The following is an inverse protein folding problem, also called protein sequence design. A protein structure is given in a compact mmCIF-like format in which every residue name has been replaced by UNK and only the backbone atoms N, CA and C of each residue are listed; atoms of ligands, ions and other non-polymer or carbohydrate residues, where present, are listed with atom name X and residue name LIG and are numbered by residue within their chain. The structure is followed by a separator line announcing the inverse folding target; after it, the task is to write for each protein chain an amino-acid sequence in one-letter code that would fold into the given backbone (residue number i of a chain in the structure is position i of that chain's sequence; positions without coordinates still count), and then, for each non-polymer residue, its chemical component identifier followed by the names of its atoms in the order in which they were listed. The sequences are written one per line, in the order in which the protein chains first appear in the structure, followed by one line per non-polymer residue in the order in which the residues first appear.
data_IF_290957649715
#
_entry.id   IF_290957649715
#
_cell.length_a   1.000
_cell.length_b   1.000
_cell.length_c   1.000
_cell.angle_alpha   90.00
_cell.angle_beta   90.00
_cell.angle_gamma   90.00
#
_symmetry.space_group_name_H-M   'P 1'
#
loop_
_entity.id
_entity.type
_entity.pdbx_description
1 polymer ?
#
# COMPACT_ATOMS: atom_id res chain seq x y z
N UNK A 1 11.84 4.98 -10.71
CA UNK A 1 9.88 3.96 -10.41
C UNK A 1 10.21 2.89 -11.58
N UNK A 2 10.19 1.64 -10.70
CA UNK A 2 10.25 0.22 -11.73
C UNK A 2 8.40 0.13 -11.56
N UNK A 3 7.90 -0.52 -12.88
CA UNK A 3 7.15 -1.50 -13.06
C UNK A 3 7.45 -2.48 -13.91
N UNK A 4 7.42 -3.69 -12.86
CA UNK A 4 7.43 -5.64 -13.57
C UNK A 4 6.07 -5.97 -13.73
N UNK A 5 5.98 -6.51 -14.81
CA UNK A 5 5.10 -7.21 -15.23
C UNK A 5 4.66 -8.60 -15.23
N UNK A 6 4.18 -9.37 -14.39
CA UNK A 6 4.52 -11.15 -14.55
C UNK A 6 3.21 -11.47 -14.11
N UNK A 7 2.68 -12.74 -13.85
CA UNK A 7 1.61 -13.70 -13.63
C UNK A 7 1.12 -14.26 -14.70
N UNK A 8 -0.27 -14.11 -14.89
CA UNK A 8 -1.25 -14.75 -16.23
C UNK A 8 -1.76 -13.39 -17.09
N UNK A 9 -0.58 -12.95 -18.05
CA UNK A 9 -0.29 -12.08 -18.66
C UNK A 9 -2.12 -11.95 -19.98
N UNK A 10 -3.06 -13.04 -19.94
CA UNK A 10 -3.89 -12.94 -20.34
C UNK A 10 -5.39 -12.78 -19.34
N UNK A 11 -4.82 -12.39 -17.98
CA UNK A 11 -5.73 -12.33 -16.93
C UNK A 11 -5.87 -10.92 -16.74
N UNK A 12 -7.41 -10.61 -15.90
CA UNK A 12 -7.49 -8.99 -15.24
C UNK A 12 -6.18 -8.48 -15.07
N UNK A 13 -5.95 -7.20 -15.27
CA UNK A 13 -5.23 -6.62 -14.97
C UNK A 13 -5.09 -6.26 -13.41
N UNK A 14 -3.76 -6.46 -12.63
CA UNK A 14 -4.24 -6.12 -10.93
C UNK A 14 -2.92 -5.41 -10.72
N UNK A 15 -3.02 -4.12 -10.53
CA UNK A 15 -1.90 -3.20 -9.82
C UNK A 15 -1.24 -3.49 -8.63
N UNK A 16 0.06 -3.54 -8.18
CA UNK A 16 0.19 -3.75 -6.53
C UNK A 16 1.22 -2.67 -6.13
N UNK A 17 0.78 -1.97 -5.42
CA UNK A 17 1.15 -0.63 -4.76
C UNK A 17 1.56 -0.89 -3.05
N UNK A 18 3.05 -0.97 -2.98
CA UNK A 18 3.07 -1.09 -2.28
C UNK A 18 3.08 -0.25 -0.47
N UNK A 19 2.93 -0.78 0.92
CA UNK A 19 2.89 0.61 1.60
C UNK A 19 4.36 1.15 2.31
N UNK A 20 4.38 1.59 2.83
CA UNK A 20 5.45 2.56 4.29
C UNK A 20 6.92 2.37 3.31
N UNK A 21 7.93 2.87 2.75
CA UNK A 21 8.91 2.24 2.81
C UNK A 21 9.46 0.98 2.28
N UNK A 22 8.64 0.26 1.44
CA UNK A 22 8.77 -1.42 0.79
C UNK A 22 9.22 -1.20 -0.38
N UNK A 23 9.43 -2.15 -1.08
CA UNK A 23 9.83 -2.56 -2.34
C UNK A 23 8.19 -3.70 -2.30
N UNK A 24 8.27 -4.04 -3.65
CA UNK A 24 6.73 -4.69 -4.05
C UNK A 24 7.33 -6.27 -3.22
N UNK A 25 8.41 -7.17 -3.44
CA UNK A 25 8.91 -8.19 -3.03
C UNK A 25 8.26 -8.50 -1.35
N UNK A 26 9.16 -7.38 -0.60
CA UNK A 26 8.90 -7.63 0.57
C UNK A 26 7.24 -7.19 0.71
N UNK A 27 6.57 -6.35 0.61
CA UNK A 27 5.20 -6.06 0.74
C UNK A 27 4.65 -7.23 0.68
N UNK A 28 4.04 -7.32 -0.65
CA UNK A 28 3.28 -8.47 -1.30
C UNK A 28 4.15 -9.71 -1.37
N UNK A 29 5.10 -10.47 -1.41
CA UNK A 29 6.27 -11.81 -1.74
C UNK A 29 5.46 -13.13 -1.13
N UNK A 30 4.67 -12.47 0.08
CA UNK A 30 4.34 -14.02 0.61
C UNK A 30 3.00 -14.03 0.21
N UNK A 31 2.16 -13.80 -0.99
CA UNK A 31 0.73 -13.66 -1.34
C UNK A 31 1.13 -13.41 -3.04
N UNK A 32 2.43 -13.66 -3.52
CA UNK A 32 2.70 -12.71 -5.20
C UNK A 32 2.39 -14.12 -6.09
N UNK A 33 2.60 -15.43 -5.33
CA UNK A 33 2.36 -16.47 -6.17
C UNK A 33 1.11 -16.87 -6.34
N UNK A 34 0.07 -17.04 -5.53
CA UNK A 34 -1.02 -17.22 -5.52
C UNK A 34 -1.97 -16.06 -6.66
N UNK A 35 -1.37 -14.90 -6.32
CA UNK A 35 -1.77 -13.40 -7.44
C UNK A 35 -1.57 -13.78 -8.73
N UNK A 36 -0.46 -14.00 -8.84
CA UNK A 36 0.10 -14.25 -9.88
C UNK A 36 -0.42 -15.55 -11.12
N UNK A 37 -0.93 -16.20 -10.69
CA UNK A 37 -1.37 -17.73 -11.08
C UNK A 37 -2.90 -17.34 -11.79
N UNK A 38 -3.55 -15.96 -11.05
CA UNK A 38 -4.92 -15.40 -11.53
C UNK A 38 -4.67 -14.67 -12.30
N UNK A 39 -3.77 -13.56 -12.06
CA UNK A 39 -4.25 -11.70 -12.60
C UNK A 39 -2.72 -11.69 -13.34
N UNK A 40 -2.82 -10.76 -14.44
CA UNK A 40 -1.48 -10.09 -14.60
C UNK A 40 -0.90 -9.07 -14.02
N UNK A 41 -0.34 -8.31 -13.44
CA UNK A 41 0.26 -8.29 -12.25
C UNK A 41 1.36 -7.08 -12.79
N UNK A 42 0.86 -6.18 -12.00
CA UNK A 42 1.83 -5.02 -12.11
C UNK A 42 1.98 -4.25 -10.94
N UNK A 43 3.69 -4.64 -10.54
CA UNK A 43 4.44 -4.89 -9.66
C UNK A 43 4.86 -3.53 -9.50
N UNK A 44 5.18 -2.54 -8.69
CA UNK A 44 5.66 -1.43 -8.72
C UNK A 44 6.15 -0.67 -7.56
N UNK A 45 7.91 -0.29 -7.68
CA UNK A 45 8.60 0.02 -7.09
C UNK A 45 9.17 1.47 -6.90
N UNK A 46 8.37 2.37 -5.82
CA UNK A 46 8.62 3.50 -6.10
C UNK A 46 9.99 4.14 -6.20
N UNK A 47 9.98 5.35 -6.96
CA UNK A 47 11.56 6.42 -6.88
C UNK A 47 12.38 6.18 -5.55
N UNK A 48 13.62 6.09 -5.09
CA UNK A 48 13.64 6.02 -3.79
C UNK A 48 13.45 4.39 -3.13
N UNK A 49 12.81 3.52 -3.26
CA UNK A 49 12.30 2.38 -2.93
C UNK A 49 12.88 1.35 -4.40
N UNK A 50 13.19 1.46 -5.17
CA UNK A 50 13.42 0.37 -6.62
C UNK A 50 14.83 0.65 -6.66
N UNK A 51 15.99 0.77 -5.73
CA UNK A 51 17.00 -0.12 -5.45
C UNK A 51 18.04 1.03 -6.54
N UNK A 52 17.92 1.78 -6.76
CA UNK A 52 18.12 3.48 -7.62
C UNK A 52 18.69 4.10 -6.25
N UNK A 53 19.48 4.99 -6.94
CA UNK A 53 19.95 6.52 -6.24
C UNK A 53 19.21 7.35 -6.35
N UNK A 54 18.17 7.11 -6.75
CA UNK A 54 17.03 8.31 -6.84
C UNK A 54 15.93 8.57 -5.15
N UNK A 55 16.26 9.57 -5.15
CA UNK A 55 15.11 10.24 -3.78
C UNK A 55 13.81 10.19 -4.14
N UNK A 56 12.54 9.58 -3.60
CA UNK A 56 11.27 9.46 -3.21
C UNK A 56 10.92 11.11 -3.41
N UNK A 57 10.43 12.01 -4.33
CA UNK A 57 9.93 13.06 -4.56
C UNK A 57 8.91 13.56 -3.58
N UNK A 58 7.69 13.22 -3.87
CA UNK A 58 6.61 13.43 -3.37
C UNK A 58 5.83 12.29 -3.73
N UNK A 59 4.13 12.36 -2.98
CA UNK A 59 3.22 11.50 -3.68
C UNK A 59 2.46 11.96 -5.17
N UNK A 60 2.32 13.38 -5.06
CA UNK A 60 1.63 13.47 -6.49
C UNK A 60 2.51 12.96 -7.52
N UNK A 61 4.09 13.69 -7.31
CA UNK A 61 5.00 13.60 -8.33
C UNK A 61 5.05 11.88 -8.87
N UNK A 62 4.84 11.34 -7.69
CA UNK A 62 4.69 9.24 -7.79
C UNK A 62 3.63 9.11 -8.58
N UNK A 63 2.27 9.54 -8.44
CA UNK A 63 1.15 9.35 -8.42
C UNK A 63 0.96 9.64 -9.95
N UNK A 64 1.25 10.94 -10.70
CA UNK A 64 1.69 11.40 -11.93
C UNK A 64 2.43 10.08 -12.51
N UNK A 65 3.57 9.47 -12.62
CA UNK A 65 4.01 8.61 -12.88
C UNK A 65 3.49 7.57 -12.97
N UNK A 66 2.74 6.97 -12.23
CA UNK A 66 1.72 6.03 -12.01
C UNK A 66 0.88 6.30 -13.32
N UNK A 67 0.19 7.30 -13.39
CA UNK A 67 -0.93 7.65 -14.08
C UNK A 67 -0.15 7.26 -15.66
N UNK A 68 0.80 8.29 -15.88
CA UNK A 68 1.59 8.00 -17.26
C UNK A 68 2.03 6.76 -17.53
N UNK A 69 2.20 5.76 -16.42
CA UNK A 69 2.69 4.44 -17.16
C UNK A 69 1.10 3.56 -17.11
N UNK A 70 -0.04 3.88 -16.76
CA UNK A 70 -1.24 3.49 -17.02
C UNK A 70 -1.47 3.87 -18.18
N UNK A 71 -1.46 4.97 -18.66
CA UNK A 71 -1.77 5.59 -19.84
C UNK A 71 -1.25 5.08 -21.42
N UNK A 72 0.33 5.02 -20.94
CA UNK A 72 1.09 4.31 -22.03
C UNK A 72 0.97 3.24 -22.55
N UNK A 73 0.53 1.97 -21.30
CA UNK A 73 0.96 0.62 -21.18
C UNK A 73 -0.51 -0.35 -21.60
N UNK A 74 -1.50 0.71 -20.67
CA UNK A 74 -2.78 -0.48 -20.32
C UNK A 74 -4.17 0.81 -20.69
N UNK A 75 -3.66 1.84 -21.87
CA UNK A 75 -4.34 2.57 -22.36
C UNK A 75 -5.61 3.65 -21.43
N UNK A 76 -5.07 3.97 -20.56
CA UNK A 76 -5.55 4.60 -19.40
C UNK A 76 -6.47 3.48 -18.30
N UNK A 77 -6.41 2.42 -18.12
CA UNK A 77 -7.43 1.97 -17.75
C UNK A 77 -7.04 0.42 -17.20
N UNK A 78 -7.11 0.37 -15.47
CA UNK A 78 -7.04 -0.70 -14.86
C UNK A 78 -7.70 -1.70 -14.63
N UNK A 79 -8.01 -2.99 -14.74
CA UNK A 79 -9.24 -4.16 -13.88
C UNK A 79 -9.22 -3.38 -12.88
N UNK A 80 -7.86 -3.84 -11.75
CA UNK A 80 -8.23 -3.56 -10.36
C UNK A 80 -6.60 -2.90 -9.79
N UNK A 81 -6.47 -2.10 -8.83
CA UNK A 81 -5.40 -1.87 -7.99
C UNK A 81 -5.46 -2.06 -6.89
N UNK A 82 -4.43 -2.88 -6.09
CA UNK A 82 -4.50 -2.78 -4.71
C UNK A 82 -3.52 -2.30 -4.26
N UNK A 83 -3.76 -1.10 -2.93
CA UNK A 83 -2.64 -0.62 -2.13
C UNK A 83 -2.59 -0.89 -0.62
N UNK A 84 -1.43 -1.52 -0.32
CA UNK A 84 -1.25 -1.52 0.88
C UNK A 84 -0.74 -0.79 1.79
N UNK A 85 -1.78 -0.29 2.87
CA UNK A 85 -1.34 0.55 3.85
C UNK A 85 -0.77 2.18 3.12
N UNK A 86 0.16 2.64 2.99
CA UNK A 86 0.70 3.92 2.19
C UNK A 86 0.05 3.93 1.00
N UNK A 87 0.64 2.34 0.23
CA UNK A 87 0.26 2.44 -1.32
C UNK A 87 -1.82 2.18 -1.68
N UNK A 88 -2.78 2.12 -0.52
CA UNK A 88 -3.73 2.67 -0.48
C UNK A 88 -4.14 4.51 -0.97
N UNK A 89 -2.99 5.44 -0.19
CA UNK A 89 -2.70 6.51 -0.52
C UNK A 89 -2.96 6.64 -1.92
N UNK A 90 -2.18 6.35 -2.90
CA UNK A 90 -1.78 6.16 -4.49
C UNK A 90 -2.79 5.61 -4.78
N UNK A 91 -3.43 4.11 -4.59
CA UNK A 91 -4.96 3.84 -4.65
C UNK A 91 -6.28 5.30 -5.48
N UNK A 92 -6.55 5.68 -3.90
CA UNK A 92 -7.29 7.15 -3.89
C UNK A 92 -7.25 8.20 -4.54
N UNK A 93 -5.54 8.17 -4.45
CA UNK A 93 -5.28 9.75 -5.62
C UNK A 93 -5.46 9.05 -6.86
N UNK A 94 -5.47 8.00 -7.43
CA UNK A 94 -5.46 7.68 -8.72
C UNK A 94 -6.73 7.69 -9.07
N UNK A 95 -8.10 7.21 -8.44
CA UNK A 95 -9.15 7.29 -8.14
C UNK A 95 -9.97 8.81 -7.86
N UNK A 96 -9.68 9.23 -7.64
CA UNK A 96 -9.65 10.62 -7.41
C UNK A 96 -9.95 12.10 -8.07
N UNK A 97 -8.03 11.62 -8.66
CA UNK A 97 -7.68 12.32 -9.80
C UNK A 97 -8.55 12.12 -11.76
N UNK A 98 -8.84 10.67 -11.82
CA UNK A 98 -9.83 10.77 -12.92
C UNK A 98 -9.29 10.68 -14.30
N UNK A 99 -7.39 10.67 -14.16
CA UNK A 99 -6.75 10.96 -15.14
C UNK A 99 -6.61 9.58 -15.47
N UNK A 100 -6.60 8.54 -14.60
CA UNK A 100 -7.15 6.85 -15.46
C UNK A 100 -7.87 6.30 -14.92
N UNK A 101 -8.56 5.28 -15.17
CA UNK A 101 -9.66 4.67 -14.65
C UNK A 101 -9.13 2.99 -14.45
N UNK A 102 -9.85 2.97 -12.92
CA UNK A 102 -9.53 1.32 -12.36
C UNK A 102 -10.85 0.98 -11.68
N UNK A 103 -11.54 -0.17 -12.55
CA UNK A 103 -12.68 -0.54 -11.95
C UNK A 103 -12.70 -1.16 -10.81
N UNK A 104 -12.05 -1.66 -10.02
CA UNK A 104 -11.67 -2.28 -8.53
C UNK A 104 -10.64 -1.63 -7.84
N UNK A 105 -10.78 -0.56 -7.16
CA UNK A 105 -9.55 0.77 -6.29
C UNK A 105 -10.29 -0.73 -4.93
N UNK A 106 -9.06 -1.16 -4.57
CA UNK A 106 -8.73 -2.33 -3.73
C UNK A 106 -8.01 -1.54 -2.17
N UNK A 107 -8.41 -1.36 -1.07
CA UNK A 107 -7.64 -0.66 -0.06
C UNK A 107 -6.94 -1.40 0.91
N UNK A 108 -5.93 -1.83 1.17
CA UNK A 108 -5.50 -2.66 2.21
C UNK A 108 -5.06 -1.74 3.29
N UNK A 109 -6.23 -2.23 4.86
CA UNK A 109 -6.63 -1.12 6.06
C UNK A 109 -5.82 -0.44 6.01
N UNK A 110 -5.91 1.20 5.07
CA UNK A 110 -5.12 2.45 5.25
C UNK A 110 -5.72 3.04 6.20
N UNK A 111 -4.81 4.27 6.79
CA UNK A 111 -4.71 4.74 7.33
C UNK A 111 -5.82 6.07 7.53
N UNK A 112 -5.17 6.36 6.30
CA UNK A 112 -6.00 7.67 5.62
C UNK A 112 -5.81 8.59 6.66
N UNK A 113 -5.18 9.23 7.27
CA UNK A 113 -4.75 9.97 8.28
C UNK A 113 -3.96 11.40 8.19
N UNK A 114 -4.60 12.32 6.66
CA UNK A 114 -3.61 13.20 6.32
C UNK A 114 -4.28 14.32 7.45
N UNK A 115 -3.43 15.13 7.38
CA UNK A 115 -3.13 15.94 8.38
C UNK A 115 -2.65 17.67 8.08
N UNK A 116 -2.84 18.57 8.33
CA UNK A 116 -2.51 20.04 7.88
C UNK A 116 -0.59 20.27 8.57
N UNK A 117 -0.11 20.97 7.51
CA UNK A 117 1.23 21.01 7.00
C UNK A 117 2.46 21.02 8.61
N UNK A 118 1.94 21.62 9.73
CA UNK A 118 2.47 21.69 11.23
C UNK A 118 1.87 20.64 11.96
N UNK A 119 0.92 19.63 11.66
CA UNK A 119 0.88 18.34 12.46
C UNK A 119 2.02 17.40 11.61
N UNK A 120 1.62 17.34 10.27
CA UNK A 120 2.41 16.66 9.57
C UNK A 120 4.41 16.71 9.55
N UNK A 121 4.74 17.81 9.88
CA UNK A 121 6.22 18.00 10.18
C UNK A 121 6.24 17.61 11.69
N UNK A 122 5.56 17.68 12.43
CA UNK A 122 5.62 17.25 14.05
C UNK A 122 5.60 15.71 14.42
N UNK A 123 4.78 15.27 12.94
CA UNK A 123 4.32 13.50 13.37
C UNK A 123 5.84 12.98 12.85
N UNK A 124 6.42 13.63 11.73
CA UNK A 124 7.44 13.25 10.64
C UNK A 124 8.66 13.50 11.39
N UNK A 125 8.79 14.55 12.60
CA UNK A 125 9.77 14.36 13.13
C UNK A 125 9.89 13.64 14.40
N UNK A 126 8.92 13.30 14.56
CA UNK A 126 8.68 11.86 15.98
C UNK A 126 8.88 10.42 14.83
N UNK A 127 8.20 10.24 14.26
CA UNK A 127 7.94 8.98 13.16
C UNK A 127 9.28 8.24 12.27
N UNK A 128 10.09 9.43 11.56
CA UNK A 128 11.17 9.10 10.43
C UNK A 128 12.62 8.71 11.36
N UNK A 129 13.04 9.49 12.31
CA UNK A 129 13.62 9.00 13.18
C UNK A 129 13.74 7.33 13.73
N UNK A 130 12.49 6.62 13.93
CA UNK A 130 12.25 6.19 14.53
C UNK A 130 12.57 4.53 13.46
N UNK A 131 11.99 5.27 12.09
CA UNK A 131 11.86 4.37 10.51
C UNK A 131 13.30 4.43 10.38
N UNK A 132 13.70 5.27 10.30
CA UNK A 132 15.71 5.75 10.16
C UNK A 132 16.17 5.06 11.00
N UNK A 133 15.59 4.59 12.18
CA UNK A 133 16.89 4.15 13.60
C UNK A 133 17.45 2.54 13.23
N UNK A 134 16.68 1.93 12.42
CA UNK A 134 16.24 0.66 12.03
C UNK A 134 17.59 -0.03 11.17
N UNK A 135 18.53 0.84 11.20
CA UNK A 135 20.24 0.71 10.18
C UNK A 135 21.23 0.72 11.60
N UNK A 136 21.04 1.49 12.58
CA UNK A 136 21.74 1.70 13.96
C UNK A 136 22.06 0.63 14.74
N UNK A 137 23.12 -0.23 14.45
CA UNK A 137 23.57 -1.61 15.44
C UNK A 137 22.53 -2.23 15.79
N UNK A 138 23.17 -3.33 16.48
CA UNK A 138 22.76 -5.08 16.34
C UNK A 138 22.20 -4.76 17.49
N UNK A 139 21.62 -4.10 18.72
CA UNK A 139 20.92 -4.13 19.59
C UNK A 139 19.54 -3.38 19.01
N UNK A 140 19.70 -2.24 18.45
CA UNK A 140 17.97 -1.47 18.22
C UNK A 140 17.55 -2.54 17.26
N UNK A 141 18.47 -3.29 16.02
CA UNK A 141 17.64 -4.37 15.26
C UNK A 141 16.84 -5.20 15.60
N UNK A 142 17.28 -5.97 17.17
CA UNK A 142 17.12 -6.68 17.74
C UNK A 142 15.49 -6.50 18.48
N UNK A 143 16.08 -4.76 19.44
CA UNK A 143 14.45 -4.53 19.50
C UNK A 143 13.33 -4.19 18.81
N UNK A 144 13.65 -3.68 17.50
CA UNK A 144 12.48 -3.75 16.58
C UNK A 144 12.28 -4.74 15.89
N UNK A 145 12.68 -5.73 15.74
CA UNK A 145 12.82 -6.96 15.23
C UNK A 145 11.66 -7.37 16.23
N UNK A 146 11.44 -7.79 17.44
CA UNK A 146 10.86 -8.00 18.30
C UNK A 146 9.79 -7.03 18.53
N UNK A 147 9.78 -5.81 18.22
CA UNK A 147 8.14 -4.65 18.49
C UNK A 147 7.74 -5.26 16.87
N UNK A 148 8.27 -6.03 15.76
CA UNK A 148 7.61 -6.01 14.58
C UNK A 148 6.90 -7.15 14.78
N UNK A 149 7.42 -8.44 15.77
CA UNK A 149 6.91 -9.53 15.81
C UNK A 149 5.48 -9.28 16.95
N UNK A 150 5.58 -8.85 17.51
CA UNK A 150 4.99 -8.09 19.08
C UNK A 150 3.26 -7.46 18.20
N UNK A 151 3.36 -6.53 17.59
CA UNK A 151 3.00 -5.32 17.66
C UNK A 151 2.24 -5.88 16.22
N UNK A 152 2.92 -6.77 15.41
CA UNK A 152 2.01 -6.98 13.77
C UNK A 152 2.26 -8.85 13.53
N UNK A 153 2.15 -9.29 14.97
CA UNK A 153 2.48 -10.64 14.18
C UNK A 153 3.27 -11.37 13.39
N UNK A 154 4.16 -10.68 13.18
CA UNK A 154 4.74 -11.10 11.90
C UNK A 154 5.97 -12.36 12.46
N UNK A 155 6.74 -13.33 11.82
CA UNK A 155 7.45 -14.36 11.93
C UNK A 155 8.94 -13.56 11.80
N UNK A 156 9.99 -14.50 12.37
CA UNK A 156 11.17 -14.10 12.10
C UNK A 156 11.59 -13.62 10.74
N UNK A 157 11.18 -14.56 10.26
CA UNK A 157 11.91 -14.38 8.73
C UNK A 157 11.33 -13.07 8.10
N UNK A 158 10.20 -12.81 8.32
CA UNK A 158 9.33 -11.49 7.98
C UNK A 158 9.74 -10.39 8.48
N UNK A 159 9.87 -10.23 9.72
CA UNK A 159 10.59 -9.22 10.18
C UNK A 159 11.84 -8.84 9.86
N UNK A 160 12.44 -9.79 9.29
CA UNK A 160 13.82 -9.43 9.22
C UNK A 160 13.97 -8.96 7.64
N UNK A 161 13.27 -9.50 7.03
CA UNK A 161 12.55 -9.28 5.34
C UNK A 161 12.42 -7.64 5.66
N UNK A 162 11.67 -7.23 6.38
CA UNK A 162 11.18 -6.05 6.32
C UNK A 162 12.46 -5.04 7.14
N UNK A 163 13.29 -5.28 8.29
CA UNK A 163 14.33 -4.64 8.74
C UNK A 163 15.31 -4.73 7.35
N UNK A 164 15.47 -5.39 6.58
CA UNK A 164 16.41 -5.60 5.51
C UNK A 164 16.21 -4.68 4.62
N UNK A 165 14.82 -4.56 4.46
CA UNK A 165 14.17 -3.23 3.23
C UNK A 165 14.22 -2.08 3.74
N UNK A 166 14.20 -2.00 4.83
CA UNK A 166 14.03 -0.42 5.34
C UNK A 166 15.53 0.03 5.40
N UNK A 167 16.76 -0.97 5.62
CA UNK A 167 17.90 -0.66 5.77
C UNK A 167 18.91 -0.08 4.27
N UNK A 168 17.97 -0.36 3.19
CA UNK A 168 18.78 -0.27 2.05
C UNK A 168 18.37 0.96 1.74
N UNK A 169 16.89 2.01 2.30
CA UNK A 169 16.63 2.94 1.45
C UNK A 169 16.98 4.24 2.49
N UNK A 170 17.39 5.45 1.68
CA UNK A 170 17.54 6.59 1.64
C UNK A 170 16.86 7.41 2.69
N UNK A 171 17.23 7.65 3.86
CA UNK A 171 16.84 8.27 5.01
C UNK A 171 15.72 9.56 4.59
N UNK A 172 16.08 10.20 3.58
CA UNK A 172 15.79 11.43 2.66
C UNK A 172 14.36 10.76 2.15
N UNK A 173 14.48 9.77 1.35
CA UNK A 173 13.21 8.76 0.48
C UNK A 173 11.99 8.39 1.83
N UNK A 174 12.53 8.02 2.84
CA UNK A 174 11.88 7.85 4.33
C UNK A 174 11.18 9.12 4.37
N UNK A 175 11.62 10.00 4.67
CA UNK A 175 10.85 11.21 5.06
C UNK A 175 10.33 12.21 3.99
N UNK A 176 10.62 12.22 3.00
CA UNK A 176 9.53 12.56 2.07
C UNK A 176 8.57 12.02 1.77
N UNK A 177 8.51 10.72 1.44
CA UNK A 177 7.56 9.59 1.52
C UNK A 177 6.28 10.06 2.33
N UNK A 178 7.06 9.28 3.72
CA UNK A 178 6.11 9.70 5.12
C UNK A 178 5.83 10.85 5.11
N UNK A 179 6.35 12.26 4.94
CA UNK A 179 5.92 13.40 5.32
C UNK A 179 4.47 14.24 3.95
N UNK A 180 5.04 13.73 2.66
CA UNK A 180 4.17 14.07 1.96
C UNK A 180 2.93 12.81 1.77
N UNK A 181 2.70 11.84 2.14
CA UNK A 181 1.79 11.01 2.91
C UNK A 181 0.78 11.94 3.91
N UNK A 182 1.35 12.01 4.90
CA UNK A 182 -0.05 13.30 5.48
C UNK A 182 -0.41 14.29 5.12
N UNK A 183 0.08 14.75 3.98
CA UNK A 183 0.03 16.36 3.27
C UNK A 183 -1.14 15.69 1.85
N UNK A 184 -1.31 14.97 1.43
CA UNK A 184 -1.77 14.49 0.31
C UNK A 184 -2.91 13.81 0.86
N UNK A 185 -4.35 14.92 0.73
CA UNK A 185 -6.02 15.03 1.08
C UNK A 185 -6.32 14.26 -0.21
N UNK A 186 -7.08 13.39 0.18
CA UNK A 186 -8.55 12.66 -0.56
C UNK A 186 -9.44 13.96 -0.04
N UNK A 187 -10.75 13.77 -1.34
CA UNK A 187 -11.64 14.46 -0.95
C UNK A 187 -12.80 13.79 -0.32
N UNK A 188 -13.72 14.52 0.94
CA UNK A 188 -14.77 13.68 0.91
C UNK A 188 -15.75 13.35 -0.24
N UNK A 189 -16.53 12.01 0.63
CA UNK A 189 -17.76 11.36 -0.56
C UNK A 189 -16.99 11.49 -1.91
N UNK A 190 -15.71 10.57 -2.61
CA UNK A 190 -15.43 10.26 -3.89
C UNK A 190 -16.05 9.47 -4.29
N UNK A 191 -16.71 9.84 -5.25
CA UNK A 191 -17.58 9.18 -6.30
C UNK A 191 -17.55 8.84 -7.79
N UNK A 192 -16.74 8.10 -8.35
CA UNK A 192 -16.59 8.02 -10.03
C UNK A 192 -17.16 6.60 -10.42
N UNK A 193 -17.83 6.44 -11.57
CA UNK A 193 -18.41 6.07 -12.41
C UNK A 193 -17.88 4.74 -12.72
N UNK A 194 -18.46 3.28 -12.66
CA UNK A 194 -17.73 2.41 -13.21
C UNK A 194 -16.33 2.35 -12.22
N UNK A 195 -15.85 2.72 -11.35
CA UNK A 195 -15.70 2.47 -10.07
C UNK A 195 -15.78 1.78 -8.70
N UNK A 196 -15.80 0.66 -7.98
CA UNK A 196 -15.87 0.43 -7.14
C UNK A 196 -14.83 0.51 -5.72
N UNK A 197 -15.10 1.14 -4.83
CA UNK A 197 -14.04 0.92 -3.67
C UNK A 197 -14.19 -0.09 -3.27
N UNK A 198 -13.22 -1.24 -2.28
CA UNK A 198 -13.16 -2.23 -1.81
C UNK A 198 -12.30 -1.52 -0.37
N UNK A 199 -12.57 -2.28 0.89
CA UNK A 199 -12.12 -1.88 1.75
C UNK A 199 -11.89 -3.46 2.41
N UNK A 200 -10.15 -4.14 2.61
CA UNK A 200 -9.62 -4.91 3.55
C UNK A 200 -9.66 -4.47 4.91
N UNK A 201 -10.60 -4.45 5.84
CA UNK A 201 -10.40 -3.44 6.89
C UNK A 201 -10.42 -4.44 8.43
N UNK A 202 -9.02 -4.90 8.52
CA UNK A 202 -8.20 -5.36 9.93
C UNK A 202 -8.81 -4.86 10.93
N UNK A 203 -10.13 -5.20 11.75
CA UNK A 203 -11.06 -4.46 13.03
C UNK A 203 -10.00 -4.34 13.51
N UNK A 204 -8.57 -5.15 14.20
CA UNK A 204 -7.56 -4.52 15.53
C UNK A 204 -7.12 -3.09 15.44
N UNK A 205 -7.41 -2.66 14.15
CA UNK A 205 -6.60 -0.81 14.34
C UNK A 205 -8.15 -0.59 14.53
N UNK A 206 -9.30 -0.83 14.97
CA UNK A 206 -10.38 0.26 15.66
C UNK A 206 -11.55 1.09 14.98
N UNK A 207 -12.47 1.37 15.18
CA UNK A 207 -13.91 2.08 14.68
C UNK A 207 -13.35 2.93 13.87
N UNK A 208 -12.13 3.89 14.27
CA UNK A 208 -11.73 5.29 13.80
C UNK A 208 -11.67 5.50 12.15
N UNK A 209 -10.94 3.99 11.88
CA UNK A 209 -10.78 3.91 10.46
C UNK A 209 -11.81 3.42 9.84
N UNK A 210 -12.44 2.97 10.19
CA UNK A 210 -14.05 2.38 9.15
C UNK A 210 -14.57 3.69 8.95
N UNK A 211 -14.42 4.49 10.18
CA UNK A 211 -15.16 6.09 9.80
C UNK A 211 -14.63 6.50 8.61
N UNK A 212 -13.20 6.58 8.84
CA UNK A 212 -12.47 7.22 7.89
C UNK A 212 -13.04 6.79 6.18
N UNK A 213 -12.69 5.63 5.69
CA UNK A 213 -13.26 4.79 4.59
C UNK A 213 -14.50 5.47 4.34
N UNK A 214 -16.01 5.13 5.03
CA UNK A 214 -17.42 5.81 4.80
C UNK A 214 -17.05 7.71 4.83
N UNK A 215 -16.39 8.33 5.37
CA UNK A 215 -16.02 9.73 4.88
C UNK A 215 -15.45 10.00 3.37
N UNK A 216 -14.25 9.21 3.10
CA UNK A 216 -13.81 9.73 2.19
C UNK A 216 -14.01 8.68 0.19
N UNK A 217 -14.97 7.84 1.04
CA UNK A 217 -15.33 6.89 -0.20
C UNK A 217 -16.76 7.08 -0.33
N UNK A 218 -17.76 7.12 -1.44
CA UNK A 218 -18.86 7.04 -1.36
C UNK A 218 -19.64 5.35 -1.66
N UNK A 219 -20.46 4.97 -0.65
CA UNK A 219 -20.76 3.56 -0.53
C UNK A 219 -19.71 2.46 -0.85
N UNK A 220 -18.58 2.86 0.25
CA UNK A 220 -17.52 1.52 -0.36
C UNK A 220 -18.35 0.12 0.02
N UNK A 221 -17.53 -0.68 -0.62
CA UNK A 221 -17.94 -2.43 0.01
C UNK A 221 -16.38 -2.32 1.21
N UNK A 222 -17.01 -2.85 2.25
CA UNK A 222 -16.10 -3.25 3.33
C UNK A 222 -16.05 -4.18 3.89
N UNK A 223 -15.16 -4.95 3.50
CA UNK A 223 -15.23 -6.52 4.30
C UNK A 223 -14.52 -6.08 5.33
N UNK A 224 -14.48 -7.20 6.89
CA UNK A 224 -13.55 -6.72 8.13
C UNK A 224 -12.97 -7.87 8.30
N UNK A 225 -12.05 -7.97 8.47
CA UNK A 225 -11.24 -9.03 9.32
C UNK A 225 -10.85 -9.13 10.30
N UNK A 226 -11.15 -10.40 11.24
CA UNK A 226 -10.17 -10.48 12.58
C UNK A 226 -8.81 -10.65 12.70
N UNK A 227 -8.06 -9.66 12.11
CA UNK A 227 -6.53 -9.25 12.02
C UNK A 227 -6.13 -7.66 12.90
N UNK A 228 -4.49 -7.57 12.72
CA UNK A 228 -3.60 -6.57 12.61
C UNK A 228 -3.61 -6.26 11.42
N UNK A 229 -3.17 -4.97 11.20
CA UNK A 229 -2.84 -3.90 10.29
C UNK A 229 -2.05 -5.18 9.47
N UNK A 230 -2.49 -5.05 7.92
CA UNK A 230 -1.88 -6.01 6.91
C UNK A 230 -0.98 -7.03 7.24
N UNK A 231 -1.75 -7.98 8.02
CA UNK A 231 -1.51 -9.14 8.80
C UNK A 231 -1.38 -9.96 7.85
N UNK A 232 -2.53 -10.24 6.68
CA UNK A 232 -2.08 -11.46 5.55
C UNK A 232 -1.43 -11.00 5.12
N UNK A 233 -0.53 -10.22 4.64
CA UNK A 233 0.38 -9.83 4.11
C UNK A 233 1.92 -10.87 4.51
N UNK A 234 1.90 -10.96 6.37
CA UNK A 234 3.06 -11.61 6.51
C UNK A 234 3.34 -12.69 6.79
N UNK A 235 2.60 -13.50 5.79
CA UNK A 235 2.94 -14.81 5.40
C UNK A 235 2.49 -16.21 6.38
N UNK A 236 1.43 -15.73 7.43
CA UNK A 236 0.27 -16.79 8.03
C UNK A 236 -0.85 -16.84 7.22
N UNK A 237 -1.21 -17.85 6.45
CA UNK A 237 -2.17 -18.40 5.54
C UNK A 237 -3.38 -18.43 6.22
N UNK A 238 -3.60 -18.74 7.28
CA UNK A 238 -4.81 -18.73 7.83
C UNK A 238 -5.37 -17.03 8.01
N UNK A 239 -4.72 -15.75 7.95
CA UNK A 239 -4.83 -14.60 7.43
C UNK A 239 -5.01 -14.24 5.72
N UNK A 240 -3.71 -14.86 5.23
CA UNK A 240 -3.64 -14.42 3.72
C UNK A 240 -4.92 -14.89 2.85
N UNK A 241 -5.43 -16.11 2.81
CA UNK A 241 -6.17 -17.23 2.64
C UNK A 241 -7.98 -16.54 2.41
N UNK A 242 -8.47 -16.11 3.29
CA UNK A 242 -9.45 -15.55 3.42
C UNK A 242 -9.86 -13.84 2.77
N UNK A 243 -8.16 -12.99 2.76
CA UNK A 243 -8.59 -12.01 1.89
C UNK A 243 -8.00 -11.88 0.40
N UNK A 244 -7.37 -13.24 0.46
CA UNK A 244 -7.32 -13.54 -1.04
C UNK A 244 -8.59 -13.96 -2.11
N UNK A 245 -9.13 -14.75 -0.95
CA UNK A 245 -10.61 -15.16 -1.20
C UNK A 245 -11.47 -14.16 -1.85
N UNK A 246 -11.37 -12.67 -0.66
CA UNK A 246 -11.89 -11.44 -1.00
C UNK A 246 -11.67 -10.91 -2.45
N UNK A 247 -10.22 -10.86 -2.40
CA UNK A 247 -9.37 -9.67 -3.66
C UNK A 247 -10.29 -10.74 -4.59
N UNK A 248 -10.23 -12.24 -4.83
CA UNK A 248 -11.25 -12.50 -6.19
C UNK A 248 -13.06 -12.36 -6.36
N UNK A 249 -13.26 -12.03 -5.18
CA UNK A 249 -14.66 -11.97 -5.04
C UNK A 249 -14.45 -9.80 -5.26
N UNK A 250 -14.05 -9.39 -5.19
CA UNK A 250 -13.97 -8.15 -5.44
C UNK A 250 -13.53 -7.79 -7.07
N UNK A 251 -12.38 -8.51 -7.62
CA UNK A 251 -12.47 -8.53 -8.79
C UNK A 251 -13.50 -8.97 -10.16
N UNK A 252 -14.39 -10.08 -9.22
CA UNK A 252 -15.32 -10.38 -9.88
C UNK A 252 -16.39 -9.64 -9.60
N UNK A 253 -16.68 -8.82 -9.17
CA UNK A 253 -18.32 -7.73 -8.72
C UNK A 253 -18.26 -7.22 -10.33
N UNK A 254 -19.82 -7.14 -10.53
CA UNK A 254 -20.02 -5.82 -11.39
C UNK A 254 -19.74 -4.66 -11.23
N UNK A 255 -19.27 -3.99 -11.99
CA UNK A 255 -18.93 -2.49 -11.68
C UNK A 255 -19.72 -1.35 -12.36
#
# INVERSE_FOLDING_TARGET
MQFEEMGNMSGRTLMLLPGTCCDWQTNFGTVIDSLSEKYHLICVNYDGFDGSDRIFPDMITVTEKIENYIQEHHLGTLDGAIGSSLGSSFVGQLVMRKNVHINHAIFGSPDLDQCGKVAAKLQAMLVVPLLTSFTKGEKRRNKTKEKLKSSFLMSDETAEKFINCFSKFNPESIKNEYYTDLLTHLEDDINVEHTTAHFIYANKMGEKYLKRYKKYFHNPDIREFDMQHEQWLFGEKEYAEPVLEAIDEFMDAEV
#
